data_IF_597124281597
#
_entry.id   IF_597124281597
#
_cell.length_a   1.000
_cell.length_b   1.000
_cell.length_c   1.000
_cell.angle_alpha   90.00
_cell.angle_beta   90.00
_cell.angle_gamma   90.00
#
_symmetry.space_group_name_H-M   'P 1'
#
loop_
_entity.id
_entity.type
_entity.pdbx_description
1 polymer ?
#
# COMPACT_ATOMS: atom_id res chain seq x y z
N UNK A 1 19.96 40.45 -12.04
CA UNK A 1 19.17 39.81 -11.69
C UNK A 1 20.00 38.24 -11.52
N UNK A 2 20.45 37.72 -10.48
CA UNK A 2 20.74 36.28 -9.99
C UNK A 2 20.29 36.16 -8.90
N UNK A 3 19.05 35.46 -8.91
CA UNK A 3 18.93 34.71 -7.08
C UNK A 3 18.84 33.10 -7.66
N UNK A 4 20.42 32.40 -7.34
CA UNK A 4 20.16 31.06 -6.92
C UNK A 4 19.40 30.92 -5.87
N UNK A 5 18.47 29.58 -5.70
CA UNK A 5 18.04 29.04 -4.56
C UNK A 5 18.62 27.85 -4.68
N UNK A 6 19.31 27.39 -4.07
CA UNK A 6 19.48 25.69 -3.55
C UNK A 6 18.66 25.32 -2.21
N UNK A 7 17.61 24.19 -2.24
CA UNK A 7 17.33 23.43 -1.08
C UNK A 7 15.97 24.58 -0.52
N UNK A 8 15.14 23.61 -0.95
CA UNK A 8 13.98 23.11 0.53
C UNK A 8 13.36 22.01 0.19
N UNK A 9 14.14 20.92 1.21
CA UNK A 9 13.57 19.88 1.47
C UNK A 9 12.38 20.36 2.93
N UNK A 10 11.31 20.16 2.44
CA UNK A 10 10.12 19.85 3.44
C UNK A 10 10.04 18.75 4.03
N UNK A 11 10.59 17.94 4.47
CA UNK A 11 10.18 17.33 5.62
C UNK A 11 10.05 17.73 6.47
N UNK A 12 8.43 17.02 7.00
CA UNK A 12 8.13 17.89 8.44
C UNK A 12 6.76 17.16 8.56
N UNK A 13 6.77 16.57 9.66
CA UNK A 13 7.52 16.70 11.37
C UNK A 13 6.65 15.40 11.96
N UNK A 14 7.73 14.85 12.87
CA UNK A 14 7.19 13.59 13.68
C UNK A 14 5.68 13.96 14.29
N UNK A 15 4.74 13.80 14.50
CA UNK A 15 3.63 12.95 15.26
C UNK A 15 3.55 12.23 16.01
N UNK A 16 4.48 12.06 17.60
CA UNK A 16 3.82 10.92 17.99
C UNK A 16 2.92 9.95 18.34
N UNK A 17 2.68 9.36 17.41
CA UNK A 17 1.12 8.55 17.28
C UNK A 17 1.34 7.13 17.15
N UNK A 18 1.30 6.31 18.19
CA UNK A 18 1.18 4.97 18.18
C UNK A 18 0.54 4.37 16.77
N UNK A 19 1.39 3.94 16.14
CA UNK A 19 0.89 3.48 14.39
C UNK A 19 -0.55 2.83 14.53
N UNK A 20 -1.09 3.67 14.73
CA UNK A 20 -2.82 3.26 14.18
C UNK A 20 -2.72 2.42 12.58
N UNK A 21 -3.09 1.45 12.30
CA UNK A 21 -2.76 0.76 11.16
C UNK A 21 -3.43 1.36 9.68
N UNK A 22 -3.74 2.72 9.96
CA UNK A 22 -4.84 3.05 8.85
C UNK A 22 -4.11 4.04 7.56
N UNK A 23 -2.70 4.60 7.99
CA UNK A 23 -1.89 5.18 7.24
C UNK A 23 -0.90 4.66 6.61
N UNK A 24 -0.80 3.53 5.57
CA UNK A 24 0.66 2.47 4.94
C UNK A 24 0.26 2.68 3.99
N UNK A 25 1.21 2.96 2.85
CA UNK A 25 1.34 3.47 1.43
C UNK A 25 0.69 2.30 0.34
N UNK A 26 0.61 2.21 -0.83
CA UNK A 26 0.13 1.32 -1.53
C UNK A 26 1.05 -0.05 -1.82
N UNK A 27 2.27 0.58 -1.75
CA UNK A 27 3.48 -0.14 -1.71
C UNK A 27 3.53 -1.36 -0.53
N UNK A 28 3.30 -0.80 0.75
CA UNK A 28 3.18 -1.43 1.96
C UNK A 28 2.06 -2.66 2.13
N UNK A 29 0.73 -2.15 1.68
CA UNK A 29 0.06 -2.30 1.61
C UNK A 29 -0.16 -3.82 0.78
N UNK A 30 0.66 -3.84 -0.59
CA UNK A 30 1.09 -4.86 -1.35
C UNK A 30 2.26 -5.67 -0.76
N UNK A 31 3.20 -4.86 -0.51
CA UNK A 31 4.10 -5.85 0.65
C UNK A 31 3.77 -6.93 1.30
N UNK A 32 2.86 -6.03 2.39
CA UNK A 32 2.14 -7.15 3.30
C UNK A 32 1.52 -8.15 2.77
N UNK A 33 0.60 -8.10 1.75
CA UNK A 33 -0.43 -9.62 1.09
C UNK A 33 0.81 -10.24 0.35
N UNK A 34 1.86 -9.70 -0.40
CA UNK A 34 3.03 -10.26 -0.72
C UNK A 34 3.65 -11.27 -0.12
N UNK A 35 3.48 -10.73 1.42
CA UNK A 35 4.52 -11.34 2.63
C UNK A 35 3.59 -12.28 3.21
N UNK A 36 2.28 -11.87 3.44
CA UNK A 36 1.10 -13.04 3.93
C UNK A 36 1.11 -14.72 3.08
N UNK A 37 1.50 -14.19 1.49
CA UNK A 37 0.83 -15.13 0.80
C UNK A 37 2.57 -16.06 0.62
N UNK A 38 3.65 -15.77 0.67
CA UNK A 38 5.28 -16.48 0.46
C UNK A 38 4.95 -17.31 1.80
N UNK A 39 4.54 -16.31 3.10
CA UNK A 39 4.45 -17.02 5.03
C UNK A 39 3.88 -17.72 4.62
N UNK A 40 2.55 -17.97 4.02
CA UNK A 40 1.93 -19.28 3.94
C UNK A 40 2.03 -20.26 3.14
N UNK A 41 3.06 -20.04 2.47
CA UNK A 41 4.34 -21.27 1.58
C UNK A 41 3.46 -21.28 0.39
N UNK A 42 2.18 -20.52 0.04
CA UNK A 42 1.66 -20.17 -1.41
C UNK A 42 2.57 -19.59 -2.46
N UNK A 43 2.50 -20.20 -3.58
CA UNK A 43 3.10 -19.71 -4.81
C UNK A 43 2.63 -18.00 -4.96
N UNK A 44 3.26 -17.07 -4.93
CA UNK A 44 3.19 -15.68 -5.22
C UNK A 44 2.85 -16.08 -7.01
N UNK A 45 1.71 -15.33 -7.66
CA UNK A 45 1.41 -15.82 -8.76
C UNK A 45 0.06 -14.39 -8.99
N UNK A 46 0.07 -13.78 -10.42
CA UNK A 46 -1.28 -13.08 -10.69
C UNK A 46 -2.36 -13.43 -9.91
N UNK A 47 -2.72 -14.91 -10.04
CA UNK A 47 -4.04 -15.25 -9.57
C UNK A 47 -4.39 -15.46 -8.35
N UNK A 48 -2.91 -16.05 -7.31
CA UNK A 48 -3.03 -15.82 -6.06
C UNK A 48 -3.40 -14.28 -5.19
N UNK A 49 -2.25 -13.51 -5.98
CA UNK A 49 -2.50 -12.11 -5.50
C UNK A 49 -3.84 -11.38 -5.73
N UNK A 50 -4.61 -11.79 -6.40
CA UNK A 50 -6.13 -11.09 -6.77
C UNK A 50 -6.81 -11.82 -6.18
N UNK A 51 -6.91 -12.86 -6.27
CA UNK A 51 -7.69 -13.93 -4.53
C UNK A 51 -7.57 -13.12 -3.48
N UNK A 52 -6.38 -13.13 -2.86
CA UNK A 52 -6.00 -12.19 -1.17
C UNK A 52 -6.27 -10.90 -1.15
N UNK A 53 -6.28 -10.21 -2.70
CA UNK A 53 -6.57 -8.89 -2.17
C UNK A 53 -8.38 -8.58 -2.61
N UNK A 54 -8.91 -9.97 -3.15
CA UNK A 54 -10.39 -9.29 -3.26
C UNK A 54 -11.01 -9.75 -1.66
N UNK A 55 -10.22 -10.99 -1.42
CA UNK A 55 -10.56 -10.99 0.51
C UNK A 55 -10.39 -10.16 0.95
N UNK A 56 -9.52 -9.29 1.24
CA UNK A 56 -9.55 -8.05 1.62
C UNK A 56 -10.02 -6.76 1.45
N UNK A 57 -10.59 -7.04 0.07
CA UNK A 57 -11.40 -5.95 -0.16
C UNK A 57 -13.21 -6.31 0.44
N UNK A 58 -13.04 -7.42 0.82
CA UNK A 58 -14.46 -8.19 0.85
C UNK A 58 -14.75 -8.10 2.84
N UNK A 59 -13.08 -8.21 3.53
CA UNK A 59 -12.83 -7.89 4.77
C UNK A 59 -13.16 -6.46 5.31
N UNK A 60 -12.49 -5.99 4.50
CA UNK A 60 -12.07 -3.74 5.02
C UNK A 60 -13.24 -3.14 4.97
N UNK A 61 -13.24 -2.75 6.26
CA UNK A 61 -14.61 -1.72 6.09
C UNK A 61 -13.77 -0.17 6.24
N UNK A 62 -12.74 -0.29 6.38
CA UNK A 62 -11.86 0.87 6.30
C UNK A 62 -11.60 1.57 5.23
N UNK A 63 -11.77 2.72 5.14
CA UNK A 63 -12.13 3.38 3.85
C UNK A 63 -10.63 3.74 3.19
N UNK A 64 -9.37 3.87 3.68
CA UNK A 64 -8.41 4.30 3.05
C UNK A 64 -7.42 2.93 2.56
N UNK A 65 -7.71 1.90 3.70
CA UNK A 65 -6.80 0.86 2.75
C UNK A 65 -7.37 -0.06 1.93
N UNK A 66 -9.04 0.01 2.10
CA UNK A 66 -9.29 -0.94 0.90
C UNK A 66 -9.19 0.30 -0.59
N UNK A 67 -9.08 1.41 -0.41
CA UNK A 67 -8.96 2.10 -1.43
C UNK A 67 -7.48 1.90 -2.09
N UNK A 68 -6.32 1.65 -1.05
CA UNK A 68 -5.32 0.72 -1.49
C UNK A 68 -5.44 -0.52 -2.37
N UNK A 69 -6.17 -1.40 -1.58
CA UNK A 69 -6.35 -2.71 -1.75
C UNK A 69 -6.74 -2.30 -3.85
N UNK A 70 -8.41 -1.51 -4.05
CA UNK A 70 -8.88 -1.71 -4.98
C UNK A 70 -7.66 -1.17 -5.81
N UNK A 71 -7.13 -0.25 -5.88
CA UNK A 71 -6.21 0.85 -6.72
C UNK A 71 -5.35 -0.75 -7.31
N UNK A 72 -4.70 -1.56 -6.21
CA UNK A 72 -3.42 -2.50 -6.81
C UNK A 72 -3.86 -3.44 -7.70
N UNK A 73 -5.09 -4.45 -7.46
CA UNK A 73 -5.77 -4.82 -7.69
C UNK A 73 -6.43 -4.34 -9.14
N UNK A 74 -6.86 -3.16 -9.74
CA UNK A 74 -7.51 -2.27 -10.79
C UNK A 74 -5.74 -2.68 -11.97
N UNK A 75 -4.85 -2.24 -11.18
CA UNK A 75 -3.04 -2.35 -11.36
C UNK A 75 -2.85 -3.95 -11.95
N UNK A 76 -2.98 -4.91 -11.40
CA UNK A 76 -3.08 -6.15 -12.04
C UNK A 76 -3.77 -6.92 -13.10
N UNK A 77 -4.86 -6.01 -13.45
CA UNK A 77 -5.93 -6.13 -14.34
C UNK A 77 -5.90 -5.79 -15.25
N UNK A 78 -5.52 -4.46 -14.97
CA UNK A 78 -5.07 -3.32 -16.87
C UNK A 78 -3.39 -3.65 -17.58
N UNK A 79 -3.71 -5.01 -17.85
CA UNK A 79 -2.16 -5.36 -18.61
C UNK A 79 -3.21 -6.97 -19.73
#
# INVERSE_FOLDING_TARGET
>A
MCINDVAKIQRTVMENNVPTPTDISEEEALGRIVGEILSAGKTLSRKTLCFELLKKLDETEESSIKNHYAKIFKKLLSC
#
